data_IF_336173680471
#
_entry.id   IF_336173680471
#
_cell.length_a   1.000
_cell.length_b   1.000
_cell.length_c   1.000
_cell.angle_alpha   90.00
_cell.angle_beta   90.00
_cell.angle_gamma   90.00
#
_symmetry.space_group_name_H-M   'P 1'
#
loop_
_entity.id
_entity.type
_entity.pdbx_description
1 polymer ?
#
# COMPACT_ATOMS: atom_id res chain seq x y z
N UNK A 1 -16.16 -16.27 -12.98
CA UNK A 1 -15.18 -17.09 -13.14
C UNK A 1 -16.21 -18.67 -14.57
N UNK A 2 -17.52 -18.19 -14.91
CA UNK A 2 -18.00 -19.19 -15.73
C UNK A 2 -17.33 -18.95 -16.95
N UNK A 3 -16.59 -17.63 -17.62
CA UNK A 3 -16.98 -17.76 -18.88
C UNK A 3 -15.38 -17.92 -19.49
N UNK A 4 -14.22 -18.15 -18.21
CA UNK A 4 -13.00 -18.85 -18.62
C UNK A 4 -13.29 -20.70 -18.39
N UNK A 5 -14.19 -20.65 -17.96
CA UNK A 5 -14.36 -22.28 -17.82
C UNK A 5 -14.88 -23.18 -19.11
N UNK A 6 -15.17 -22.58 -19.85
CA UNK A 6 -15.94 -22.82 -21.36
C UNK A 6 -15.02 -22.62 -22.36
N UNK A 7 -13.78 -22.08 -22.10
CA UNK A 7 -13.04 -22.23 -23.68
C UNK A 7 -10.98 -22.61 -22.91
N UNK A 8 -11.19 -22.45 -22.03
CA UNK A 8 -9.93 -22.79 -21.30
C UNK A 8 -10.06 -23.95 -20.64
N UNK A 9 -9.49 -25.17 -20.42
CA UNK A 9 -9.75 -26.25 -19.82
C UNK A 9 -9.52 -26.35 -18.51
N UNK A 10 -10.50 -27.05 -17.95
CA UNK A 10 -10.75 -26.93 -16.28
C UNK A 10 -9.47 -26.82 -15.06
N UNK A 11 -8.14 -27.36 -15.81
CA UNK A 11 -6.90 -27.52 -15.06
C UNK A 11 -6.24 -25.80 -15.22
N UNK A 12 -5.94 -24.81 -16.19
CA UNK A 12 -5.89 -23.43 -16.27
C UNK A 12 -6.78 -22.51 -15.67
N UNK A 13 -7.93 -23.11 -15.44
CA UNK A 13 -8.83 -22.02 -14.41
C UNK A 13 -8.35 -22.15 -13.05
N UNK A 14 -7.74 -23.44 -12.41
CA UNK A 14 -7.69 -23.81 -11.38
C UNK A 14 -6.50 -23.13 -11.08
N UNK A 15 -5.66 -23.33 -12.34
CA UNK A 15 -3.83 -22.60 -11.85
C UNK A 15 -4.42 -21.01 -11.44
N UNK A 16 -4.89 -20.61 -12.65
CA UNK A 16 -4.96 -18.69 -12.56
C UNK A 16 -5.77 -18.24 -11.45
N UNK A 17 -6.77 -19.11 -10.77
CA UNK A 17 -7.23 -19.23 -9.67
C UNK A 17 -6.03 -18.92 -8.23
N UNK A 18 -5.55 -20.23 -8.45
CA UNK A 18 -4.20 -20.20 -7.32
C UNK A 18 -3.05 -19.09 -7.14
N UNK A 19 -2.74 -18.23 -8.78
CA UNK A 19 -1.87 -17.34 -8.78
C UNK A 19 -2.62 -15.91 -8.62
N UNK A 20 -3.72 -15.75 -8.68
CA UNK A 20 -4.39 -14.47 -7.94
C UNK A 20 -4.80 -14.66 -7.27
N UNK A 21 -4.83 -15.75 -5.72
CA UNK A 21 -4.95 -15.77 -4.63
C UNK A 21 -3.53 -15.48 -3.99
N UNK A 22 -2.45 -16.16 -4.71
CA UNK A 22 -1.35 -15.79 -3.76
C UNK A 22 -0.73 -14.48 -4.20
N UNK A 23 -1.04 -13.73 -5.19
CA UNK A 23 -0.66 -12.17 -5.42
C UNK A 23 -2.04 -11.67 -4.62
N UNK A 24 -3.07 -11.62 -4.24
CA UNK A 24 -3.76 -11.05 -3.17
C UNK A 24 -3.32 -11.26 -2.14
N UNK A 25 -2.71 -12.62 -1.73
CA UNK A 25 -2.32 -12.31 0.16
C UNK A 25 -0.79 -12.09 0.23
N UNK A 26 -0.08 -11.98 -1.14
CA UNK A 26 1.20 -11.56 -0.70
C UNK A 26 1.15 -10.04 -0.77
N UNK A 27 -0.27 -9.16 -1.73
CA UNK A 27 -0.04 -7.77 -1.87
C UNK A 27 -1.11 -7.52 -0.38
N UNK A 28 -1.58 -7.84 0.51
CA UNK A 28 -1.88 -7.90 1.67
C UNK A 28 -1.17 -8.03 2.67
N UNK A 29 -0.09 -8.80 2.85
CA UNK A 29 1.17 -9.03 3.68
C UNK A 29 2.12 -7.56 3.77
N UNK A 30 2.23 -7.07 2.59
CA UNK A 30 2.97 -6.15 1.67
C UNK A 30 2.38 -5.10 2.35
N UNK A 31 1.42 -4.75 2.05
CA UNK A 31 0.78 -3.71 2.64
C UNK A 31 0.99 -2.75 3.70
N UNK A 32 0.23 -4.37 4.43
CA UNK A 32 -0.14 -3.97 6.23
C UNK A 32 1.48 -3.55 6.81
N UNK A 33 2.91 -4.53 6.25
CA UNK A 33 3.83 -3.91 6.65
C UNK A 33 4.37 -2.80 6.39
N UNK A 34 3.97 -2.61 5.18
CA UNK A 34 4.65 -1.06 5.15
C UNK A 34 3.56 0.02 5.40
N UNK A 35 2.72 -0.05 5.60
CA UNK A 35 1.76 0.83 6.01
C UNK A 35 2.20 0.84 7.78
N UNK A 36 2.50 -0.40 8.64
CA UNK A 36 3.34 -0.37 9.73
C UNK A 36 4.65 0.43 10.00
N UNK A 37 5.31 0.19 9.28
CA UNK A 37 6.70 1.03 8.88
C UNK A 37 6.48 2.59 8.88
N UNK A 38 5.73 2.92 7.75
CA UNK A 38 5.22 4.18 7.56
C UNK A 38 4.70 4.87 8.73
N UNK A 39 3.88 4.70 9.59
CA UNK A 39 3.26 4.97 11.01
C UNK A 39 4.51 5.04 11.80
N UNK A 40 4.94 4.11 11.96
CA UNK A 40 6.49 4.47 12.52
C UNK A 40 7.38 5.76 12.65
N UNK A 41 7.64 5.77 11.54
CA UNK A 41 8.28 6.41 10.92
C UNK A 41 7.66 7.83 11.40
N UNK A 42 6.26 8.00 10.60
CA UNK A 42 5.73 9.52 11.17
C UNK A 42 5.67 9.50 12.60
N UNK A 43 4.95 8.81 13.53
CA UNK A 43 5.35 9.12 15.07
C UNK A 43 6.62 9.01 15.33
N UNK A 44 7.79 8.42 14.73
CA UNK A 44 9.10 9.05 15.56
C UNK A 44 9.44 10.54 14.92
N UNK A 45 8.90 10.97 13.63
CA UNK A 45 9.05 11.97 13.01
C UNK A 45 8.33 13.12 14.33
N UNK A 46 6.97 13.20 14.42
CA UNK A 46 6.30 13.86 15.19
C UNK A 46 7.04 13.86 17.04
N UNK A 47 7.27 12.64 17.05
CA UNK A 47 8.24 12.76 18.42
C UNK A 47 9.59 13.72 18.33
N UNK A 48 10.20 13.57 17.52
CA UNK A 48 11.48 14.55 17.45
C UNK A 48 10.88 15.96 17.25
N UNK A 49 10.36 16.03 16.64
CA UNK A 49 9.51 17.70 16.52
C UNK A 49 9.32 18.11 18.02
N UNK A 50 8.30 17.17 18.90
CA UNK A 50 7.74 17.33 20.00
C UNK A 50 8.99 17.76 21.22
N UNK A 51 9.63 16.47 21.37
CA UNK A 51 10.76 16.52 22.25
C UNK A 51 12.38 16.69 22.29
N UNK A 52 12.17 17.12 20.99
CA UNK A 52 13.81 17.23 20.63
C UNK A 52 14.90 15.57 20.30
N UNK A 53 15.77 16.01 19.36
CA UNK A 53 16.51 14.82 18.71
C UNK A 53 17.09 14.05 19.89
N UNK A 54 17.15 14.57 21.08
CA UNK A 54 17.76 13.85 22.05
C UNK A 54 17.36 12.58 22.95
N UNK A 55 15.95 12.26 22.89
CA UNK A 55 15.38 11.34 23.77
C UNK A 55 15.08 10.01 22.81
N UNK A 56 15.57 8.59 23.57
CA UNK A 56 15.16 7.59 23.00
C UNK A 56 14.03 7.25 22.41
N UNK A 57 13.54 7.27 21.57
CA UNK A 57 11.87 7.19 20.79
C UNK A 57 11.68 5.48 20.44
N UNK A 58 11.05 4.77 21.30
CA UNK A 58 11.07 3.49 21.26
C UNK A 58 9.36 3.32 20.33
N UNK A 59 9.32 3.28 19.42
CA UNK A 59 7.86 2.93 19.03
C UNK A 59 7.50 1.80 18.51
N UNK A 60 6.96 1.02 19.25
CA UNK A 60 6.35 -0.55 18.72
C UNK A 60 5.73 -0.42 17.51
N UNK A 61 6.35 -1.56 16.48
CA UNK A 61 5.79 -1.53 15.47
C UNK A 61 4.61 -2.35 15.50
N UNK A 62 4.47 -3.73 16.42
CA UNK A 62 3.71 -4.30 16.85
C UNK A 62 2.14 -4.20 16.74
N UNK A 63 2.19 -2.85 17.62
CA UNK A 63 0.27 -2.47 17.89
C UNK A 63 0.17 -1.89 16.46
N UNK A 64 0.52 -1.20 15.65
CA UNK A 64 0.21 -0.73 14.24
C UNK A 64 -0.03 -1.57 13.77
N UNK A 65 0.67 -2.54 13.13
CA UNK A 65 0.69 -4.34 12.37
C UNK A 65 -0.80 -4.64 12.95
N UNK A 66 -1.14 -4.92 14.14
CA UNK A 66 -2.16 -5.57 14.68
C UNK A 66 -3.51 -4.58 14.55
N UNK A 67 -3.48 -3.52 14.95
CA UNK A 67 -4.67 -2.32 14.11
C UNK A 67 -4.81 -2.21 13.03
N UNK A 68 -3.88 -2.53 12.08
CA UNK A 68 -4.23 -2.49 10.29
C UNK A 68 -4.83 -3.97 10.14
N UNK A 69 -4.73 -4.98 10.97
CA UNK A 69 -5.26 -6.43 10.45
C UNK A 69 -6.62 -6.35 11.28
N UNK A 70 -6.97 -5.27 12.19
CA UNK A 70 -8.61 -5.40 12.17
C UNK A 70 -9.05 -4.37 11.64
N UNK A 71 -8.30 -3.15 10.92
CA UNK A 71 -9.01 -2.47 10.12
C UNK A 71 -9.15 -3.36 8.66
N UNK A 72 -8.64 -4.30 8.32
CA UNK A 72 -8.70 -4.93 7.31
C UNK A 72 -9.50 -6.29 7.04
N UNK A 73 -9.89 -6.61 8.51
CA UNK A 73 -10.79 -7.61 8.85
C UNK A 73 -12.08 -6.84 8.86
N UNK A 74 -12.57 -5.78 9.03
CA UNK A 74 -13.61 -4.61 9.05
C UNK A 74 -14.22 -4.38 7.82
N UNK A 75 -13.01 -4.02 6.57
CA UNK A 75 -13.32 -4.06 5.40
C UNK A 75 -13.52 -5.04 4.19
N UNK A 76 -13.39 -6.19 5.00
CA UNK A 76 -13.57 -7.41 4.45
C UNK A 76 -15.08 -7.80 4.50
N UNK A 77 -15.63 -6.90 5.41
CA UNK A 77 -16.73 -6.99 5.85
C UNK A 77 -17.71 -6.47 4.96
N UNK A 78 -17.51 -5.50 4.43
CA UNK A 78 -18.36 -4.92 3.92
C UNK A 78 -18.86 -5.70 2.27
N UNK A 79 -19.99 -5.44 2.13
CA UNK A 79 -20.62 -6.13 0.99
C UNK A 79 -22.03 -5.17 0.52
N UNK A 80 -20.94 -4.33 -0.41
CA UNK A 80 -22.16 -3.53 -1.51
C UNK A 80 -21.26 -3.07 -2.70
N UNK A 81 -21.71 -3.19 -4.11
CA UNK A 81 -21.73 -2.29 -5.17
C UNK A 81 -21.30 -1.27 -5.58
N UNK A 82 -22.21 0.11 -4.35
CA UNK A 82 -21.69 1.28 -4.29
C UNK A 82 -20.89 1.40 -4.28
N UNK A 83 -19.85 0.88 -3.02
CA UNK A 83 -19.02 1.12 -2.40
C UNK A 83 -17.67 0.73 -3.28
N UNK A 84 -17.70 -0.13 -4.26
CA UNK A 84 -16.13 -0.41 -5.19
C UNK A 84 -16.52 0.88 -6.03
N UNK A 85 -17.61 1.54 -6.61
CA UNK A 85 -17.57 2.19 -7.32
C UNK A 85 -16.85 3.74 -6.63
N UNK A 86 -17.34 4.40 -5.81
CA UNK A 86 -16.13 5.23 -4.76
C UNK A 86 -15.27 4.64 -4.70
N UNK A 87 -14.64 3.62 -4.10
CA UNK A 87 -13.29 2.99 -4.14
C UNK A 87 -12.18 3.52 -5.14
N UNK A 88 -13.05 2.73 -6.08
CA UNK A 88 -12.30 3.09 -7.49
C UNK A 88 -11.64 4.32 -7.62
N UNK A 89 -12.86 5.58 -7.56
CA UNK A 89 -12.53 6.89 -7.77
C UNK A 89 -11.31 7.21 -6.84
N UNK A 90 -11.02 6.73 -5.15
CA UNK A 90 -10.36 7.16 -4.26
C UNK A 90 -9.31 6.25 -5.05
N UNK A 91 -9.06 5.17 -5.26
CA UNK A 91 -7.58 4.37 -5.87
C UNK A 91 -6.92 5.36 -7.33
N UNK A 92 -8.53 5.91 -8.30
CA UNK A 92 -7.60 6.57 -9.37
C UNK A 92 -7.03 8.41 -8.78
N UNK A 93 -7.40 8.48 -7.95
CA UNK A 93 -6.68 9.79 -7.31
C UNK A 93 -5.21 9.23 -6.45
N UNK A 94 -5.10 8.30 -5.70
CA UNK A 94 -3.82 7.87 -5.23
C UNK A 94 -2.66 7.42 -6.10
N UNK A 95 -3.67 6.94 -7.50
CA UNK A 95 -2.59 6.60 -8.64
C UNK A 95 -2.19 7.30 -8.94
N UNK A 96 -3.07 8.94 -9.22
CA UNK A 96 -2.57 10.08 -9.79
C UNK A 96 -1.63 10.99 -9.02
N UNK A 97 -1.62 10.88 -7.72
CA UNK A 97 -0.96 11.45 -6.73
C UNK A 97 0.58 10.85 -6.27
N UNK A 98 0.44 9.79 -6.09
CA UNK A 98 1.49 8.87 -6.04
C UNK A 98 2.79 8.91 -7.47
N UNK A 99 1.89 8.69 -8.75
CA UNK A 99 2.73 8.80 -9.52
C UNK A 99 3.36 10.55 -9.65
N UNK A 100 2.62 11.58 -9.61
CA UNK A 100 2.89 13.13 -9.61
C UNK A 100 4.32 12.83 -9.00
N UNK A 101 4.13 12.29 -7.17
CA UNK A 101 5.21 12.71 -6.43
C UNK A 101 6.56 11.63 -7.07
N UNK A 102 6.10 11.13 -7.97
CA UNK A 102 7.31 9.56 -8.19
C UNK A 102 8.02 10.49 -9.42
N UNK A 103 7.21 11.16 -10.10
CA UNK A 103 7.99 12.34 -11.34
C UNK A 103 8.57 13.14 -10.75
N UNK A 104 7.58 14.18 -9.71
CA UNK A 104 8.63 15.14 -8.85
C UNK A 104 9.97 15.11 -8.54
N UNK A 105 9.89 13.66 -7.64
CA UNK A 105 11.47 13.32 -7.08
C UNK A 105 12.35 13.11 -7.69
N UNK A 106 11.97 12.37 -9.29
CA UNK A 106 12.69 11.66 -10.23
C UNK A 106 12.90 13.21 -11.41
N UNK A 107 12.31 14.36 -11.80
CA UNK A 107 12.93 15.52 -12.14
C UNK A 107 14.04 16.16 -10.99
N UNK A 108 13.39 16.27 -9.92
CA UNK A 108 13.94 17.13 -9.17
C UNK A 108 15.47 16.24 -8.95
N UNK A 109 15.34 15.22 -8.68
CA UNK A 109 16.91 14.05 -8.99
C UNK A 109 17.74 14.59 -9.92
N UNK A 110 16.81 14.55 -11.22
CA UNK A 110 17.89 14.60 -12.82
C UNK A 110 18.82 16.49 -12.20
N UNK A 111 17.69 16.94 -11.91
CA UNK A 111 17.83 18.33 -12.28
C UNK A 111 19.38 18.66 -10.84
N UNK A 112 19.23 18.04 -10.09
CA UNK A 112 20.26 18.10 -8.65
C UNK A 112 21.85 17.29 -9.58
N UNK A 113 21.69 16.44 -10.22
CA UNK A 113 22.48 15.89 -10.31
C UNK A 113 23.15 16.63 -11.85
N UNK A 114 22.55 17.49 -12.43
CA UNK A 114 22.60 18.32 -13.77
C UNK A 114 23.54 19.41 -13.22
N UNK A 115 23.04 20.05 -11.69
CA UNK A 115 24.04 20.76 -11.16
C UNK A 115 25.29 20.51 -10.75
N UNK A 116 25.45 19.50 -10.17
CA UNK A 116 26.79 19.03 -9.47
C UNK A 116 27.78 19.17 -10.84
N UNK A 117 27.47 18.61 -11.77
CA UNK A 117 28.76 18.63 -13.52
C UNK A 117 29.15 20.04 -13.97
N UNK A 118 28.72 21.25 -13.17
CA UNK A 118 28.78 23.00 -13.94
C UNK A 118 30.21 22.94 -12.75
#
# INVERSE_FOLDING_TARGET
MDTVRANLGRVKVKICGMMQYVNLVGVTIGYSIASSISMVAVKRSNYFYKHGHHVACNVSSTQYMIMFGVVEIILSQIPDFDQILRLSIVAAVMFFTYSMIGLGLGVAQVMEIGKIQV
#
